data_IF_720382860034
#
_entry.id   IF_720382860034
#
_cell.length_a   1.000
_cell.length_b   1.000
_cell.length_c   1.000
_cell.angle_alpha   90.00
_cell.angle_beta   90.00
_cell.angle_gamma   90.00
#
_symmetry.space_group_name_H-M   'P 1'
#
loop_
_entity.id
_entity.type
_entity.pdbx_description
1 polymer ?
#
# COMPACT_ATOMS: atom_id res chain seq x y z
N UNK A 1 18.64 1.84 -20.42
CA UNK A 1 17.36 2.00 -19.76
C UNK A 1 17.04 1.74 -18.52
N UNK A 2 16.41 2.73 -18.09
CA UNK A 2 15.86 2.13 -16.42
C UNK A 2 14.75 1.72 -16.84
N UNK A 3 14.41 0.30 -16.07
CA UNK A 3 13.59 -0.31 -16.05
C UNK A 3 12.79 -0.09 -14.61
N UNK A 4 11.74 0.63 -14.76
CA UNK A 4 10.31 1.15 -13.60
C UNK A 4 10.20 0.32 -12.72
N UNK A 5 10.55 0.17 -11.25
CA UNK A 5 10.26 -0.76 -10.86
C UNK A 5 8.54 -0.69 -10.05
N UNK A 6 7.73 -1.20 -9.72
CA UNK A 6 6.75 -1.30 -8.88
C UNK A 6 7.13 -1.06 -7.52
N UNK A 7 6.45 0.22 -6.88
CA UNK A 7 6.32 0.30 -5.77
C UNK A 7 5.22 0.12 -4.97
N UNK A 8 4.80 -0.50 -4.22
CA UNK A 8 3.71 -0.83 -3.05
C UNK A 8 3.87 -0.42 -1.73
N UNK A 9 2.42 0.27 -1.34
CA UNK A 9 1.74 0.72 -0.31
C UNK A 9 1.13 -0.07 -0.03
N UNK A 10 1.35 -0.73 1.52
CA UNK A 10 0.77 -1.12 2.31
C UNK A 10 0.20 -0.48 3.31
N UNK A 11 -1.48 0.13 3.18
CA UNK A 11 -2.04 0.75 4.38
C UNK A 11 -2.70 0.52 4.71
N UNK A 12 -3.42 0.98 5.88
CA UNK A 12 -4.42 0.80 6.81
C UNK A 12 -5.91 0.75 5.82
N UNK A 13 -6.80 0.04 5.85
CA UNK A 13 -8.14 -0.58 4.88
C UNK A 13 -9.14 1.02 5.80
N UNK A 14 -8.66 1.66 7.08
CA UNK A 14 -9.59 2.42 7.82
C UNK A 14 -10.14 3.30 6.88
N UNK A 15 -11.28 4.27 7.07
CA UNK A 15 -11.68 5.15 6.20
C UNK A 15 -11.21 6.43 6.77
N UNK A 16 -10.40 6.93 7.08
CA UNK A 16 -9.84 7.97 7.55
C UNK A 16 -9.09 8.92 6.48
N UNK A 17 -9.46 10.24 6.20
CA UNK A 17 -8.46 10.90 5.00
C UNK A 17 -7.15 11.18 5.34
N UNK A 18 -6.78 11.01 6.42
CA UNK A 18 -5.21 11.04 6.98
C UNK A 18 -4.47 9.59 6.51
N UNK A 19 -5.00 8.61 5.78
CA UNK A 19 -4.31 7.40 5.61
C UNK A 19 -4.23 7.28 4.32
N UNK A 20 -4.75 8.37 3.19
CA UNK A 20 -4.57 8.16 1.93
C UNK A 20 -3.10 8.67 1.45
N UNK A 21 -2.93 7.33 0.55
CA UNK A 21 -1.25 7.63 0.82
C UNK A 21 -0.90 8.50 -0.36
N UNK A 22 -1.89 8.87 -1.72
CA UNK A 22 -1.54 9.34 -2.39
C UNK A 22 -1.37 11.04 -2.04
N UNK A 23 -1.56 11.55 -0.73
CA UNK A 23 -1.76 12.53 -0.78
C UNK A 23 -0.23 13.16 0.05
N UNK A 24 0.54 12.21 0.19
CA UNK A 24 1.89 11.94 1.07
C UNK A 24 3.09 11.22 -0.17
N UNK A 25 3.12 10.40 -1.22
CA UNK A 25 3.21 9.95 -2.51
C UNK A 25 3.16 10.66 -3.71
N UNK A 26 3.94 10.54 -4.26
CA UNK A 26 3.76 10.69 -5.59
C UNK A 26 3.35 9.69 -6.53
N UNK A 27 2.05 8.89 -6.33
CA UNK A 27 2.17 7.84 -6.95
C UNK A 27 1.48 7.84 -8.59
N UNK A 28 1.65 7.16 -9.33
CA UNK A 28 1.66 7.10 -10.72
C UNK A 28 1.56 5.95 -10.78
N UNK A 29 0.27 5.94 -11.65
CA UNK A 29 -0.31 4.67 -11.84
C UNK A 29 -0.05 3.31 -12.62
N UNK A 30 1.43 3.77 -13.61
CA UNK A 30 1.86 2.42 -13.62
C UNK A 30 3.47 2.18 -12.93
N UNK A 31 3.60 3.06 -12.04
CA UNK A 31 4.93 2.25 -11.14
C UNK A 31 4.49 2.14 -9.27
N UNK A 32 3.07 2.32 -9.22
CA UNK A 32 2.36 2.25 -7.89
C UNK A 32 1.26 1.76 -7.36
N UNK A 33 1.29 0.87 -6.12
CA UNK A 33 -0.02 0.59 -6.13
C UNK A 33 -0.03 0.25 -4.91
N UNK A 34 -1.50 0.82 -4.14
CA UNK A 34 -1.99 0.61 -2.99
C UNK A 34 -2.80 -0.69 -2.62
N UNK A 35 -1.89 -1.46 -1.64
CA UNK A 35 -2.79 -2.36 -1.18
C UNK A 35 -3.55 -2.08 0.49
N UNK A 36 -4.73 -2.32 0.66
CA UNK A 36 -5.58 -2.01 1.80
C UNK A 36 -6.05 -3.36 2.55
N UNK A 37 -5.16 -3.11 4.38
CA UNK A 37 -5.38 -4.19 5.09
C UNK A 37 -5.96 -3.41 6.55
N UNK A 38 -6.13 -4.19 7.19
CA UNK A 38 -6.47 -3.99 8.59
C UNK A 38 -5.26 -3.47 9.14
N UNK A 39 -5.27 -2.75 9.66
CA UNK A 39 -4.17 -1.94 10.86
C UNK A 39 -2.64 -1.89 10.11
N UNK A 40 -2.70 -1.96 8.42
CA UNK A 40 -1.67 -1.85 7.49
C UNK A 40 -0.72 -3.23 7.73
N UNK A 41 -1.50 -4.13 7.97
CA UNK A 41 -0.40 -5.56 8.25
C UNK A 41 -0.09 -6.19 7.14
N UNK A 42 1.31 -6.26 6.72
CA UNK A 42 1.71 -6.44 5.89
C UNK A 42 1.48 -8.01 5.68
N UNK A 43 1.30 -9.23 6.55
CA UNK A 43 0.95 -10.34 6.47
C UNK A 43 -0.85 -10.81 6.31
N UNK A 44 -1.45 -9.56 6.00
CA UNK A 44 -2.64 -9.79 5.26
C UNK A 44 -2.74 -9.19 3.21
N UNK A 45 -1.40 -8.98 3.57
CA UNK A 45 -1.06 -8.27 1.87
C UNK A 45 -0.30 -9.32 1.28
N UNK A 46 0.19 -10.65 1.89
CA UNK A 46 1.40 -10.95 1.44
C UNK A 46 1.01 -11.78 -0.14
N UNK A 47 -0.19 -12.54 0.05
CA UNK A 47 -0.69 -13.32 -1.57
C UNK A 47 -0.66 -12.02 -2.68
N UNK A 48 -1.33 -10.67 -2.48
CA UNK A 48 -1.29 -9.39 -3.41
C UNK A 48 0.06 -9.40 -3.79
N UNK A 49 1.15 -9.06 -2.52
CA UNK A 49 2.73 -8.95 -3.02
C UNK A 49 3.31 -9.59 -4.11
N UNK A 50 2.51 -11.15 -3.71
CA UNK A 50 3.37 -12.01 -4.86
C UNK A 50 2.69 -11.85 -5.78
N UNK A 51 1.61 -11.92 -5.78
CA UNK A 51 0.70 -11.44 -7.67
C UNK A 51 1.20 -10.53 -8.33
N UNK A 52 1.77 -9.01 -7.58
CA UNK A 52 2.01 -8.20 -7.81
C UNK A 52 3.82 -8.13 -8.42
N UNK A 53 4.59 -8.90 -7.67
CA UNK A 53 5.77 -9.17 -8.02
C UNK A 53 5.99 -10.18 -8.99
N UNK A 54 5.34 -11.35 -9.06
CA UNK A 54 5.28 -12.11 -10.57
C UNK A 54 4.83 -11.44 -11.80
N UNK A 55 3.68 -9.92 -11.85
CA UNK A 55 3.72 -9.74 -13.11
C UNK A 55 4.54 -8.11 -13.41
N UNK A 56 5.02 -7.45 -11.98
CA UNK A 56 6.11 -6.53 -12.55
C UNK A 56 7.10 -6.63 -10.93
N UNK A 57 8.32 -6.55 -11.28
CA UNK A 57 9.29 -6.19 -10.15
C UNK A 57 9.46 -5.23 -8.90
N UNK A 58 8.99 -5.57 -8.02
CA UNK A 58 8.82 -4.58 -6.71
C UNK A 58 9.89 -4.10 -6.52
N UNK A 59 10.31 -2.60 -6.90
CA UNK A 59 11.12 -2.34 -6.31
C UNK A 59 11.49 -1.43 -4.50
N UNK A 60 10.26 -1.37 -4.19
CA UNK A 60 10.49 -0.96 -2.89
C UNK A 60 8.38 -1.56 -2.33
N UNK A 61 8.90 -1.77 -0.76
CA UNK A 61 7.29 -2.15 -0.19
C UNK A 61 7.65 -0.67 0.85
N UNK A 62 6.34 -0.31 0.95
CA UNK A 62 6.27 0.83 2.01
C UNK A 62 5.00 0.54 3.00
N UNK A 63 5.17 0.13 4.12
CA UNK A 63 3.96 0.16 4.95
C UNK A 63 3.68 1.19 6.14
N UNK A 64 2.37 1.78 5.91
CA UNK A 64 2.07 2.68 6.36
C UNK A 64 0.84 2.27 7.11
N UNK A 65 1.43 2.41 8.78
CA UNK A 65 0.97 2.63 9.84
C UNK A 65 0.06 3.81 10.08
N UNK A 66 -0.80 4.01 11.46
CA UNK A 66 -1.20 5.44 12.00
C UNK A 66 -1.30 5.12 13.44
N UNK A 67 -1.64 5.85 13.97
CA UNK A 67 -1.76 6.26 15.35
C UNK A 67 -3.28 6.97 15.50
N UNK A 68 -3.88 6.37 16.64
CA UNK A 68 -5.06 6.79 17.07
C UNK A 68 -6.41 5.25 16.77
N UNK A 69 -7.48 5.88 17.60
CA UNK A 69 -8.39 4.67 17.78
C UNK A 69 -9.27 3.83 16.48
N UNK A 70 -9.36 2.50 16.25
CA UNK A 70 -10.02 2.24 15.04
C UNK A 70 -11.53 2.82 15.05
N UNK A 71 -11.78 3.04 13.97
CA UNK A 71 -13.04 3.91 13.82
C UNK A 71 -13.86 2.85 13.35
N UNK A 72 -14.37 1.50 14.37
CA UNK A 72 -15.15 0.41 14.02
C UNK A 72 -16.80 1.47 13.13
N UNK A 73 -16.96 0.99 11.95
CA UNK A 73 -17.84 1.08 11.67
C UNK A 73 -19.14 0.10 11.80
N UNK A 74 -19.89 0.28 12.75
CA UNK A 74 -20.36 -0.41 13.02
C UNK A 74 -21.32 -1.21 12.39
#
# INVERSE_FOLDING_TARGET
MRQSRLTIIVSCSETDPRLDPSRYFNLTANTSSVVKTVGGRTVSAINSLYSMEASTQIGMVIVLQHTGKRTKTS
#
